data_IF_244608443954
#
_entry.id   IF_244608443954
#
_cell.length_a   1.000
_cell.length_b   1.000
_cell.length_c   1.000
_cell.angle_alpha   90.00
_cell.angle_beta   90.00
_cell.angle_gamma   90.00
#
_symmetry.space_group_name_H-M   'P 1'
#
loop_
_entity.id
_entity.type
_entity.pdbx_description
1 polymer ?
#
# COMPACT_ATOMS: atom_id res chain seq x y z
N UNK A 1 -8.60 71.00 53.03
CA UNK A 1 -10.05 70.06 53.96
C UNK A 1 -10.41 70.28 51.89
N UNK A 2 -11.23 68.74 51.79
CA UNK A 2 -11.84 67.89 50.61
C UNK A 2 -11.00 67.02 50.06
N UNK A 3 -11.34 65.76 50.30
CA UNK A 3 -11.46 64.44 50.16
C UNK A 3 -12.32 64.62 48.62
N UNK A 4 -11.99 63.55 47.18
CA UNK A 4 -12.55 63.37 46.47
C UNK A 4 -12.32 62.24 46.38
N UNK A 5 -13.31 61.19 46.16
CA UNK A 5 -13.53 59.83 46.04
C UNK A 5 -13.48 59.59 44.54
N UNK A 6 -12.31 58.51 44.02
CA UNK A 6 -12.45 58.17 42.65
C UNK A 6 -13.09 56.94 43.08
N UNK A 7 -14.21 56.51 42.36
CA UNK A 7 -14.99 55.66 41.86
C UNK A 7 -14.27 54.63 40.84
N UNK A 8 -13.22 53.41 41.21
CA UNK A 8 -13.05 53.00 40.20
C UNK A 8 -14.48 51.77 39.72
N UNK A 9 -14.58 52.05 38.24
CA UNK A 9 -15.29 51.36 37.35
C UNK A 9 -14.52 49.93 36.59
N UNK A 10 -14.64 49.02 37.40
CA UNK A 10 -14.13 47.95 36.44
C UNK A 10 -15.33 47.33 35.50
N UNK A 11 -14.96 47.57 34.29
CA UNK A 11 -15.33 46.81 32.97
C UNK A 11 -15.28 45.30 33.11
N UNK A 12 -15.84 44.52 33.43
CA UNK A 12 -16.67 42.85 32.93
C UNK A 12 -16.63 42.85 31.85
N UNK A 13 -15.70 42.79 31.16
CA UNK A 13 -15.46 42.27 29.75
C UNK A 13 -16.11 40.55 29.83
N UNK A 14 -17.05 40.75 29.78
CA UNK A 14 -17.50 39.12 29.28
C UNK A 14 -17.41 38.49 27.98
N UNK A 15 -16.16 37.92 27.66
CA UNK A 15 -15.82 36.81 26.56
C UNK A 15 -16.74 35.74 26.50
N UNK A 16 -17.60 35.55 25.43
CA UNK A 16 -18.44 34.68 25.55
C UNK A 16 -17.48 33.80 24.52
N UNK A 17 -17.09 32.82 24.87
CA UNK A 17 -16.69 31.97 24.31
C UNK A 17 -17.59 30.71 23.80
N UNK A 18 -17.92 30.70 22.31
CA UNK A 18 -18.81 30.28 22.03
C UNK A 18 -18.03 29.13 21.82
N UNK A 19 -18.15 27.99 22.93
CA UNK A 19 -17.81 26.58 22.53
C UNK A 19 -18.63 25.99 21.49
N UNK A 20 -18.12 25.65 20.24
CA UNK A 20 -18.72 24.93 19.42
C UNK A 20 -18.12 23.53 20.00
N UNK A 21 -19.27 22.87 20.64
CA UNK A 21 -19.03 21.55 20.64
C UNK A 21 -18.94 20.66 19.35
N UNK A 22 -17.50 20.98 18.80
CA UNK A 22 -17.50 19.30 17.47
C UNK A 22 -18.49 18.08 18.46
N UNK A 23 -19.29 18.07 18.01
CA UNK A 23 -19.97 16.30 18.29
C UNK A 23 -19.04 15.78 17.37
N UNK A 24 -17.67 15.34 18.05
CA UNK A 24 -17.26 13.90 17.54
C UNK A 24 -17.61 13.29 18.05
N UNK A 25 -18.60 12.75 16.97
CA UNK A 25 -19.52 11.08 17.46
C UNK A 25 -18.32 10.20 17.45
N UNK A 26 -17.63 9.73 18.85
CA UNK A 26 -16.03 8.65 18.46
C UNK A 26 -17.27 7.43 17.95
N UNK A 27 -16.53 7.30 17.11
CA UNK A 27 -17.47 5.77 16.64
C UNK A 27 -16.79 4.80 17.69
N UNK A 28 -17.31 3.81 17.86
CA UNK A 28 -17.46 2.86 19.10
C UNK A 28 -16.05 2.16 18.19
N UNK A 29 -14.94 1.89 18.56
CA UNK A 29 -13.97 1.38 17.59
C UNK A 29 -13.47 -0.21 18.20
N UNK A 30 -14.23 -0.03 19.43
CA UNK A 30 -13.62 -1.49 20.57
C UNK A 30 -14.14 -3.04 19.77
N UNK A 31 -14.61 -2.85 18.33
CA UNK A 31 -14.77 -4.05 17.35
C UNK A 31 -14.44 -3.65 15.95
N UNK A 32 -14.27 -4.96 15.23
CA UNK A 32 -13.98 -4.42 13.81
C UNK A 32 -14.67 -4.93 12.88
N UNK A 33 -16.00 -4.52 11.78
CA UNK A 33 -16.18 -4.98 10.74
C UNK A 33 -15.19 -5.65 9.95
N UNK A 34 -15.49 -6.80 9.44
CA UNK A 34 -14.89 -7.44 8.23
C UNK A 34 -15.63 -7.73 7.11
N UNK A 35 -15.03 -7.22 5.89
CA UNK A 35 -15.85 -7.81 4.57
C UNK A 35 -15.27 -8.17 3.21
N UNK A 36 -15.36 -9.13 2.82
CA UNK A 36 -15.00 -9.85 1.94
C UNK A 36 -15.24 -8.45 0.67
N UNK A 37 -14.89 -8.38 -0.51
CA UNK A 37 -15.28 -7.58 -1.61
C UNK A 37 -14.51 -7.98 -2.74
N UNK A 38 -14.50 -7.72 -4.29
CA UNK A 38 -14.25 -7.70 -5.24
C UNK A 38 -14.44 -6.73 -5.89
N UNK A 39 -12.70 -6.11 -6.47
CA UNK A 39 -12.41 -5.55 -7.06
C UNK A 39 -11.39 -5.85 -8.45
N UNK A 40 -12.06 -4.71 -9.53
CA UNK A 40 -11.70 -5.41 -11.05
C UNK A 40 -10.45 -4.40 -10.94
N UNK A 41 -9.22 -5.11 -11.79
CA UNK A 41 -8.09 -5.15 -12.22
C UNK A 41 -8.27 -5.50 -13.60
N UNK A 42 -7.85 -4.50 -14.42
CA UNK A 42 -7.73 -4.70 -15.90
C UNK A 42 -8.92 -5.81 -16.41
N UNK A 43 -9.99 -5.75 -16.16
CA UNK A 43 -10.71 -6.99 -16.36
C UNK A 43 -10.52 -8.59 -15.77
N UNK A 44 -9.64 -8.62 -14.70
CA UNK A 44 -9.59 -9.55 -13.87
C UNK A 44 -10.31 -9.43 -11.94
N UNK A 45 -10.85 -10.19 -11.34
CA UNK A 45 -11.16 -9.94 -10.42
C UNK A 45 -10.17 -10.33 -9.56
N UNK A 46 -9.63 -9.09 -8.55
CA UNK A 46 -9.15 -9.46 -7.18
C UNK A 46 -9.86 -9.72 -6.23
N UNK A 47 -9.57 -10.19 -4.87
CA UNK A 47 -10.34 -10.39 -3.66
C UNK A 47 -9.92 -9.20 -3.27
N UNK A 48 -10.32 -8.57 -1.98
CA UNK A 48 -9.67 -7.79 -1.23
C UNK A 48 -10.97 -7.85 0.28
N UNK A 49 -10.39 -7.13 1.39
CA UNK A 49 -10.68 -7.41 2.51
C UNK A 49 -10.78 -6.09 3.08
N UNK A 50 -12.16 -5.64 3.82
CA UNK A 50 -12.21 -4.21 4.26
C UNK A 50 -12.93 -4.34 5.97
N UNK A 51 -12.22 -3.83 6.15
CA UNK A 51 -11.97 -3.37 8.03
C UNK A 51 -12.52 -2.26 8.34
N UNK A 52 -13.13 -2.05 9.07
CA UNK A 52 -13.61 -0.57 9.92
C UNK A 52 -14.42 -0.71 11.35
N UNK A 53 -14.66 0.35 11.56
CA UNK A 53 -14.64 0.80 13.25
C UNK A 53 -16.24 -0.12 13.02
N UNK A 54 -16.68 -1.01 13.70
CA UNK A 54 -18.22 -1.56 14.04
C UNK A 54 -18.84 -0.03 14.24
N UNK A 55 -20.67 -0.10 14.23
CA UNK A 55 -20.99 0.86 14.94
C UNK A 55 -21.10 2.28 14.05
N UNK A 56 -20.40 2.14 13.01
CA UNK A 56 -20.25 3.17 12.03
C UNK A 56 -22.27 3.61 11.55
N UNK A 57 -22.63 4.48 11.33
CA UNK A 57 -23.77 5.22 11.18
C UNK A 57 -23.84 5.68 9.23
N UNK A 58 -24.71 5.38 8.78
CA UNK A 58 -25.15 6.20 7.52
C UNK A 58 -24.98 7.42 7.24
N UNK A 59 -23.64 7.64 6.53
CA UNK A 59 -23.40 8.98 6.33
C UNK A 59 -21.70 9.51 6.87
N UNK A 60 -21.24 8.55 7.96
CA UNK A 60 -20.00 8.75 8.72
C UNK A 60 -19.02 8.28 7.73
N UNK A 61 -18.25 9.38 7.89
CA UNK A 61 -16.71 9.21 6.71
C UNK A 61 -15.86 9.58 7.22
N UNK A 62 -14.52 8.14 6.97
CA UNK A 62 -13.38 7.71 7.79
C UNK A 62 -11.91 7.89 6.66
N UNK A 63 -10.82 8.43 6.84
CA UNK A 63 -9.93 7.84 6.37
C UNK A 63 -9.87 6.76 5.71
N UNK A 64 -9.75 6.52 4.83
CA UNK A 64 -8.78 5.08 3.50
C UNK A 64 -7.29 4.83 4.01
N UNK A 65 -7.07 3.66 4.73
CA UNK A 65 -5.52 2.88 4.10
C UNK A 65 -5.53 1.73 3.48
N UNK A 66 -4.85 1.78 2.44
CA UNK A 66 -4.95 0.31 1.17
C UNK A 66 -3.29 -0.13 1.49
N UNK A 67 -3.47 -1.58 2.25
CA UNK A 67 -2.45 -2.66 2.12
C UNK A 67 -2.02 -3.17 1.02
N UNK A 68 -0.54 -2.99 0.98
CA UNK A 68 -0.30 -3.13 0.01
C UNK A 68 1.39 -4.08 -0.25
N UNK A 69 0.80 -6.12 0.12
CA UNK A 69 1.19 -6.69 0.32
C UNK A 69 2.90 -7.09 -0.65
N UNK A 70 4.02 -7.58 0.02
CA UNK A 70 5.29 -7.75 -0.69
C UNK A 70 5.25 -8.63 -1.76
N UNK A 71 6.46 -9.37 -2.17
CA UNK A 71 6.53 -10.41 -2.98
C UNK A 71 5.88 -11.77 -2.24
N UNK A 72 5.11 -12.36 -3.27
CA UNK A 72 4.27 -13.23 -2.62
C UNK A 72 3.58 -13.62 -1.68
N UNK A 73 3.93 -12.58 -1.25
CA UNK A 73 2.51 -11.94 -0.06
C UNK A 73 0.84 -11.77 -0.87
N UNK A 74 0.30 -12.47 0.22
CA UNK A 74 -1.04 -11.91 0.02
C UNK A 74 -1.81 -11.47 1.17
N UNK A 75 -2.73 -10.56 1.17
CA UNK A 75 -3.44 -10.54 2.15
C UNK A 75 -3.51 -10.60 3.58
N UNK A 76 -3.53 -12.08 3.62
CA UNK A 76 -3.93 -12.90 5.21
C UNK A 76 -2.09 -12.86 5.73
N UNK A 77 -1.05 -12.52 4.81
CA UNK A 77 0.04 -12.40 5.48
C UNK A 77 0.49 -10.74 6.51
N UNK A 78 -0.37 -9.88 6.18
CA UNK A 78 -0.35 -8.53 6.54
C UNK A 78 -1.38 -8.43 7.67
N UNK A 79 -2.83 -8.41 6.92
CA UNK A 79 -4.00 -8.12 7.73
C UNK A 79 -4.13 -8.56 9.08
N UNK A 80 -3.74 -9.58 9.28
CA UNK A 80 -4.69 -10.25 10.99
C UNK A 80 -3.52 -9.14 11.45
N UNK A 81 -2.25 -8.46 11.14
CA UNK A 81 -0.91 -8.08 12.26
C UNK A 81 -1.53 -6.28 12.14
N UNK A 82 -2.02 -6.13 11.16
CA UNK A 82 -2.48 -4.65 11.23
C UNK A 82 -3.43 -4.28 10.95
N UNK A 83 -4.36 -4.73 10.01
CA UNK A 83 -5.82 -3.91 9.87
C UNK A 83 -6.82 -3.66 10.63
N UNK A 84 -7.28 -4.90 11.70
CA UNK A 84 -7.95 -4.51 12.85
C UNK A 84 -6.95 -3.33 13.56
N UNK A 85 -5.79 -3.07 13.74
CA UNK A 85 -5.29 -2.29 14.40
C UNK A 85 -5.59 -0.86 14.12
N UNK A 86 -5.39 -0.89 12.64
CA UNK A 86 -5.66 0.59 12.32
C UNK A 86 -7.41 0.80 11.86
N UNK A 87 -7.62 -0.38 12.08
CA UNK A 87 -9.64 -0.05 11.56
C UNK A 87 -10.03 0.31 12.93
N UNK A 88 -9.60 0.11 14.36
CA UNK A 88 -9.77 0.03 15.70
C UNK A 88 -9.66 1.63 16.44
N UNK A 89 -8.74 1.92 15.65
CA UNK A 89 -7.99 3.77 15.60
C UNK A 89 -8.54 4.60 15.14
N UNK A 90 -10.16 3.95 13.87
CA UNK A 90 -10.87 4.65 13.31
C UNK A 90 -10.52 5.35 11.44
N UNK A 91 -10.06 4.21 10.93
CA UNK A 91 -9.53 4.06 9.46
C UNK A 91 -10.38 2.99 8.71
N UNK A 92 -11.05 3.29 7.66
CA UNK A 92 -11.32 2.01 6.73
C UNK A 92 -10.32 1.03 6.02
N UNK A 93 -9.80 0.43 6.54
CA UNK A 93 -9.01 -0.21 5.78
C UNK A 93 -8.92 -1.52 4.60
N UNK A 94 -8.44 -1.43 3.31
CA UNK A 94 -8.68 -2.35 2.08
C UNK A 94 -6.84 -3.03 2.21
N UNK A 95 -7.48 -4.14 2.24
CA UNK A 95 -5.68 -5.36 1.96
C UNK A 95 -6.69 -6.29 0.94
N UNK A 96 -5.80 -6.71 -0.02
CA UNK A 96 -6.10 -7.26 -1.50
C UNK A 96 -5.20 -7.99 -1.56
N UNK A 97 -5.26 -9.48 -2.31
CA UNK A 97 -5.12 -10.13 -3.32
C UNK A 97 -4.31 -9.75 -4.42
N UNK A 98 -2.41 -9.62 -5.06
CA UNK A 98 -2.55 -9.57 -6.27
C UNK A 98 -3.13 -10.46 -7.13
N UNK A 99 -3.55 -9.94 -8.46
CA UNK A 99 -3.67 -10.97 -9.70
C UNK A 99 -2.99 -12.03 -10.12
N UNK A 100 -3.62 -12.82 -9.77
CA UNK A 100 -2.92 -14.44 -9.39
C UNK A 100 -2.30 -15.20 -8.23
N UNK A 101 -2.93 -14.47 -7.58
CA UNK A 101 -2.54 -14.73 -6.13
C UNK A 101 -3.36 -15.07 -4.88
N UNK A 102 -3.21 -15.38 -4.07
CA UNK A 102 -4.69 -15.56 -3.22
C UNK A 102 -5.85 -16.39 -3.80
N UNK A 103 -6.59 -15.59 -3.21
CA UNK A 103 -7.95 -15.73 -3.60
C UNK A 103 -8.42 -15.08 -5.07
N UNK A 104 -7.55 -14.19 -5.90
CA UNK A 104 -7.89 -13.36 -6.60
C UNK A 104 -7.85 -14.05 -7.81
N UNK A 105 -8.03 -13.94 -9.26
CA UNK A 105 -8.16 -14.79 -10.44
C UNK A 105 -6.75 -14.15 -11.07
N UNK A 106 -6.40 -14.90 -12.07
CA UNK A 106 -5.43 -14.56 -12.72
C UNK A 106 -5.78 -14.52 -14.43
N UNK A 107 -4.49 -14.04 -15.01
CA UNK A 107 -5.04 -14.44 -16.55
C UNK A 107 -5.28 -16.03 -17.10
N UNK A 108 -5.49 -16.07 -17.70
CA UNK A 108 -5.69 -17.68 -18.26
C UNK A 108 -5.27 -17.79 -20.02
N UNK A 109 -4.53 -19.13 -19.68
CA UNK A 109 -4.16 -19.42 -21.62
C UNK A 109 -5.66 -20.58 -22.30
N UNK A 110 -6.09 -19.80 -23.30
CA UNK A 110 -7.46 -20.28 -23.89
C UNK A 110 -6.69 -22.30 -24.64
N UNK A 111 -7.40 -22.87 -24.17
CA UNK A 111 -6.67 -23.69 -24.57
C UNK A 111 -7.08 -24.61 -26.65
N UNK A 112 -7.62 -23.37 -26.69
CA UNK A 112 -8.25 -23.31 -28.46
C UNK A 112 -8.21 -21.89 -28.75
N UNK A 113 -8.35 -21.23 -29.75
CA UNK A 113 -8.82 -20.00 -30.36
C UNK A 113 -9.95 -20.02 -30.41
N UNK A 114 -10.58 -18.68 -29.69
CA UNK A 114 -12.18 -18.48 -30.05
C UNK A 114 -12.32 -18.00 -31.87
N UNK A 115 -13.35 -18.06 -31.88
CA UNK A 115 -13.84 -17.83 -33.30
C UNK A 115 -13.90 -16.21 -33.00
N UNK A 116 -14.09 -15.87 -34.06
CA UNK A 116 -14.17 -13.91 -34.31
C UNK A 116 -15.58 -14.03 -34.07
N UNK A 117 -16.19 -13.10 -33.22
CA UNK A 117 -17.25 -12.96 -33.23
C UNK A 117 -17.63 -11.22 -33.12
N UNK A 118 -18.40 -10.78 -33.60
CA UNK A 118 -18.78 -8.94 -33.93
C UNK A 118 -19.15 -8.22 -33.00
N UNK A 119 -19.74 -8.95 -31.75
CA UNK A 119 -20.31 -8.53 -30.43
C UNK A 119 -20.33 -9.09 -29.28
N UNK A 120 -20.17 -8.56 -27.98
CA UNK A 120 -19.69 -9.29 -26.36
C UNK A 120 -20.26 -9.97 -26.41
N UNK A 121 -19.93 -11.29 -26.32
CA UNK A 121 -20.54 -12.44 -25.95
C UNK A 121 -20.21 -13.57 -24.86
N UNK A 122 -21.07 -14.39 -24.14
CA UNK A 122 -20.52 -15.16 -22.65
C UNK A 122 -20.28 -16.27 -24.05
N UNK A 123 -19.28 -17.27 -23.66
CA UNK A 123 -18.39 -18.33 -24.08
C UNK A 123 -18.21 -18.97 -22.84
N UNK A 124 -18.10 -20.71 -23.03
CA UNK A 124 -17.70 -21.57 -22.23
C UNK A 124 -16.68 -22.12 -22.48
N UNK A 125 -15.45 -21.99 -22.30
CA UNK A 125 -14.02 -22.21 -23.13
C UNK A 125 -12.65 -22.67 -21.96
N UNK A 126 -12.19 -24.04 -22.70
CA UNK A 126 -11.18 -24.99 -21.74
C UNK A 126 -10.02 -23.92 -21.62
N UNK A 127 -9.52 -23.22 -20.55
CA UNK A 127 -8.55 -22.88 -20.62
C UNK A 127 -7.55 -22.98 -19.03
N UNK A 128 -5.79 -22.82 -19.16
CA UNK A 128 -5.39 -22.95 -18.30
C UNK A 128 -5.07 -21.65 -17.29
N UNK A 129 -5.52 -21.81 -16.06
CA UNK A 129 -5.16 -20.61 -15.18
C UNK A 129 -3.74 -20.41 -14.98
N UNK A 130 -3.40 -19.41 -14.90
CA UNK A 130 -1.99 -19.02 -14.61
C UNK A 130 -1.88 -18.41 -13.16
N UNK A 131 -0.88 -18.93 -12.76
CA UNK A 131 -0.48 -18.62 -11.07
C UNK A 131 0.70 -17.82 -10.72
N UNK A 132 0.72 -17.33 -9.59
CA UNK A 132 1.85 -16.95 -8.96
C UNK A 132 3.06 -16.18 -9.77
N UNK A 133 2.75 -15.29 -10.97
CA UNK A 133 3.52 -14.48 -11.53
C UNK A 133 3.55 -13.09 -10.61
N UNK A 134 5.19 -12.69 -10.75
CA UNK A 134 5.65 -11.38 -10.27
C UNK A 134 5.89 -10.81 -11.03
N UNK A 135 4.76 -9.99 -11.67
CA UNK A 135 5.24 -8.58 -12.91
C UNK A 135 4.64 -7.21 -12.37
N UNK A 136 5.38 -6.41 -11.71
CA UNK A 136 5.59 -5.26 -10.69
C UNK A 136 4.64 -4.19 -11.65
N UNK A 137 4.77 -4.18 -12.98
CA UNK A 137 4.32 -3.25 -13.92
C UNK A 137 2.84 -3.65 -13.42
N UNK A 138 2.21 -5.03 -13.75
CA UNK A 138 1.11 -5.22 -13.65
C UNK A 138 0.59 -4.84 -11.79
N UNK A 139 0.88 -5.50 -11.43
CA UNK A 139 0.94 -5.43 -9.36
C UNK A 139 1.09 -3.50 -9.55
N UNK A 140 1.32 -2.69 -9.92
CA UNK A 140 0.95 -1.25 -9.87
C UNK A 140 -0.46 -1.11 -9.94
N UNK A 141 -1.07 -1.61 -11.36
CA UNK A 141 -2.56 -1.30 -11.79
C UNK A 141 -3.37 -1.82 -10.57
N UNK A 142 -3.23 -3.23 -9.98
CA UNK A 142 -3.40 -3.88 -9.05
C UNK A 142 -3.73 -3.03 -7.94
N UNK A 143 -2.59 -2.27 -7.77
CA UNK A 143 -2.77 -1.21 -6.43
C UNK A 143 -3.58 0.20 -6.97
N UNK A 144 -3.63 0.49 -8.04
CA UNK A 144 -4.52 1.35 -8.60
C UNK A 144 -6.06 1.16 -8.27
N UNK A 145 -6.27 -0.09 -9.00
CA UNK A 145 -7.54 -0.42 -8.79
C UNK A 145 -7.92 -0.25 -7.47
N UNK A 146 -7.17 -0.78 -6.46
CA UNK A 146 -7.58 -1.32 -5.15
C UNK A 146 -7.64 0.43 -4.26
N UNK A 147 -6.90 0.85 -4.71
CA UNK A 147 -6.96 2.62 -3.93
C UNK A 147 -8.37 3.30 -4.91
N UNK A 148 -8.59 2.96 -6.04
CA UNK A 148 -9.83 4.19 -6.38
C UNK A 148 -11.23 2.81 -5.98
N UNK A 149 -11.12 2.03 -5.84
CA UNK A 149 -11.87 0.64 -5.05
C UNK A 149 -12.30 1.22 -3.61
N UNK A 150 -11.22 1.78 -3.09
CA UNK A 150 -11.60 2.13 -1.24
C UNK A 150 -11.56 3.59 -1.52
N UNK A 151 -10.77 4.32 -2.07
CA UNK A 151 -11.88 5.74 -2.52
C UNK A 151 -13.39 6.19 -2.81
N UNK A 152 -13.34 5.12 -3.19
CA UNK A 152 -14.95 5.35 -4.14
C UNK A 152 -16.24 4.37 -2.94
N UNK A 153 -15.70 3.65 -1.49
CA UNK A 153 -16.69 3.51 -0.33
C UNK A 153 -17.43 4.29 0.42
N UNK A 154 -18.62 4.40 0.39
CA UNK A 154 -19.71 5.35 0.58
C UNK A 154 -18.75 6.25 1.62
N UNK A 155 -18.50 5.44 2.96
CA UNK A 155 -17.43 5.96 4.37
C UNK A 155 -16.20 6.19 4.47
N UNK A 156 -15.78 6.40 2.82
CA UNK A 156 -14.37 6.59 3.03
C UNK A 156 -14.20 7.89 2.88
N UNK A 157 -13.79 8.86 3.51
CA UNK A 157 -12.82 10.20 2.68
C UNK A 157 -12.31 9.91 1.71
N UNK A 158 -12.20 10.39 0.34
CA UNK A 158 -12.20 10.29 -0.85
C UNK A 158 -10.49 10.82 -1.01
N UNK A 159 -10.21 11.88 -0.64
CA UNK A 159 -9.05 12.53 -0.40
C UNK A 159 -8.38 12.45 0.63
N UNK A 160 -8.57 11.52 1.19
CA UNK A 160 -7.70 11.41 2.54
C UNK A 160 -7.37 10.32 2.71
N UNK A 161 -6.94 9.65 1.38
CA UNK A 161 -5.72 8.40 1.95
C UNK A 161 -4.64 8.01 1.98
N UNK A 162 -4.61 6.79 2.62
CA UNK A 162 -3.00 6.64 3.27
C UNK A 162 -2.42 5.24 2.33
N UNK A 163 -1.26 4.81 2.22
CA UNK A 163 -1.05 3.48 1.74
C UNK A 163 -0.04 2.97 2.28
N UNK A 164 -0.06 1.37 3.31
CA UNK A 164 1.11 0.87 3.65
C UNK A 164 1.21 -0.34 3.05
N UNK A 165 2.70 -0.39 2.60
CA UNK A 165 3.58 -1.15 1.90
C UNK A 165 4.15 -1.84 1.98
N UNK A 166 4.53 -3.11 2.20
CA UNK A 166 5.60 -3.95 2.89
C UNK A 166 6.64 -4.57 2.07
N UNK A 167 8.33 -4.35 2.03
CA UNK A 167 9.24 -5.18 0.87
C UNK A 167 8.92 -4.54 -0.64
N UNK A 168 8.63 -5.73 -1.52
CA UNK A 168 8.13 -5.05 -2.59
C UNK A 168 6.74 -3.89 -2.88
N UNK A 169 5.72 -4.56 -1.91
CA UNK A 169 4.42 -4.18 -2.04
C UNK A 169 4.69 -2.58 -1.28
N UNK A 170 5.73 -1.94 -0.49
CA UNK A 170 6.25 -0.46 -0.68
C UNK A 170 7.07 0.19 -1.52
N UNK A 171 7.88 -0.71 -2.81
CA UNK A 171 8.05 -0.12 -3.70
C UNK A 171 6.68 0.15 -5.04
N UNK A 172 5.92 -0.31 -4.70
CA UNK A 172 4.42 -0.77 -5.95
C UNK A 172 3.71 0.63 -5.20
N UNK A 173 3.75 0.62 -3.56
CA UNK A 173 2.55 1.97 -2.70
C UNK A 173 3.68 3.63 -3.38
N UNK A 174 4.90 3.16 -3.66
CA UNK A 174 5.59 4.38 -3.76
C UNK A 174 5.30 5.30 -5.38
N UNK A 175 5.01 4.08 -6.02
CA UNK A 175 4.40 4.44 -7.94
C UNK A 175 3.46 4.76 -7.56
N UNK A 176 2.16 4.30 -6.57
CA UNK A 176 1.05 4.52 -6.73
C UNK A 176 0.83 5.71 -5.97
N UNK A 177 1.17 6.40 -4.57
CA UNK A 177 1.13 7.92 -4.38
C UNK A 177 2.10 8.89 -4.56
N UNK A 178 3.00 8.76 -5.60
CA UNK A 178 3.60 9.79 -6.38
C UNK A 178 2.88 9.65 -7.66
N UNK A 179 1.86 9.17 -7.87
CA UNK A 179 0.88 9.64 -8.64
C UNK A 179 -0.91 9.91 -8.41
N UNK A 180 -0.66 9.98 -7.47
CA UNK A 180 -2.05 10.10 -7.11
C UNK A 180 -2.00 11.04 -5.81
N UNK A 181 -2.85 12.04 -6.46
CA UNK A 181 -3.00 13.94 -4.81
C UNK A 181 -4.36 13.44 -4.05
N UNK A 182 -4.79 12.07 -4.28
CA UNK A 182 -5.63 11.85 -2.77
C UNK A 182 -4.59 11.18 -1.68
N UNK A 183 -3.44 10.24 -2.38
CA UNK A 183 -2.74 9.91 -1.25
C UNK A 183 -2.47 11.28 -0.04
N UNK A 184 -2.26 11.00 0.86
CA UNK A 184 -1.23 12.06 1.91
C UNK A 184 -0.61 11.26 2.69
N UNK A 185 -0.58 10.02 2.65
CA UNK A 185 0.44 10.04 3.64
C UNK A 185 0.73 8.29 2.95
N UNK A 186 2.04 8.04 2.83
CA UNK A 186 2.82 6.80 2.59
C UNK A 186 3.62 6.19 3.77
N UNK A 187 3.43 4.74 4.15
CA UNK A 187 4.23 4.11 5.04
C UNK A 187 4.70 2.76 4.16
N UNK A 188 5.85 2.91 4.08
CA UNK A 188 6.73 2.01 3.59
C UNK A 188 7.62 1.17 4.68
N UNK A 189 7.41 -0.02 4.96
CA UNK A 189 8.38 -1.13 5.69
C UNK A 189 9.55 -2.24 4.58
N UNK A 190 10.93 -2.26 4.51
CA UNK A 190 11.42 -2.79 4.45
C UNK A 190 11.60 -2.76 2.95
N UNK A 191 11.30 -2.10 2.08
CA UNK A 191 11.14 -1.44 0.52
C UNK A 191 11.67 -1.48 -0.02
N UNK A 192 12.65 -2.54 -1.42
CA UNK A 192 13.44 -2.02 -2.19
C UNK A 192 12.42 -0.85 -3.03
N UNK A 193 13.60 0.16 -3.88
CA UNK A 193 13.00 1.54 -4.51
C UNK A 193 14.03 1.27 -5.59
N UNK A 194 15.23 0.97 -5.61
CA UNK A 194 16.25 0.79 -6.61
C UNK A 194 16.59 -0.41 -7.07
N UNK A 195 15.87 -0.47 -8.20
CA UNK A 195 15.70 -1.92 -9.34
C UNK A 195 17.09 -1.97 -10.14
N UNK A 196 17.12 -0.86 -10.72
CA UNK A 196 18.25 -0.80 -11.74
C UNK A 196 19.61 -1.11 -11.07
N UNK A 197 19.44 -0.75 -9.46
CA UNK A 197 20.54 -1.08 -8.57
C UNK A 197 20.70 -2.54 -8.35
N UNK A 198 19.26 -2.96 -7.73
CA UNK A 198 19.07 -4.51 -7.27
C UNK A 198 19.84 -5.20 -7.96
N UNK A 199 19.54 -4.99 -9.49
CA UNK A 199 19.03 -6.13 -10.07
C UNK A 199 20.50 -5.73 -11.32
N UNK A 200 21.00 -4.95 -11.03
CA UNK A 200 22.79 -4.40 -11.94
C UNK A 200 23.73 -5.83 -11.84
N UNK A 201 23.50 -6.98 -10.97
CA UNK A 201 24.08 -7.95 -11.45
C UNK A 201 24.10 -9.12 -12.80
N UNK A 202 22.77 -8.43 -12.72
CA UNK A 202 22.33 -9.77 -14.18
C UNK A 202 22.71 -8.90 -15.72
N UNK A 203 23.55 -9.72 -16.37
CA UNK A 203 24.40 -9.19 -17.82
C UNK A 203 22.69 -8.49 -18.59
N UNK A 204 23.05 -7.19 -19.42
CA UNK A 204 22.19 -7.04 -20.03
C UNK A 204 22.04 -8.59 -21.92
N UNK A 205 22.69 -8.80 -21.88
CA UNK A 205 22.68 -10.04 -23.12
C UNK A 205 21.61 -11.21 -22.18
N UNK A 206 21.90 -11.87 -21.17
CA UNK A 206 21.19 -12.45 -20.47
C UNK A 206 19.53 -11.88 -20.39
N UNK A 207 19.07 -10.86 -20.10
CA UNK A 207 18.02 -10.35 -20.24
C UNK A 207 17.30 -10.09 -21.31
N UNK A 208 17.74 -9.76 -22.98
CA UNK A 208 17.71 -10.41 -23.85
C UNK A 208 17.24 -11.37 -24.19
N UNK A 209 17.92 -12.23 -23.79
CA UNK A 209 17.45 -13.51 -23.82
C UNK A 209 16.61 -13.83 -23.12
N UNK A 210 16.29 -13.36 -22.07
CA UNK A 210 14.89 -14.22 -21.35
C UNK A 210 13.26 -13.40 -22.08
N UNK A 211 14.00 -11.87 -22.76
CA UNK A 211 13.27 -10.96 -23.75
C UNK A 211 12.41 -11.83 -24.60
N UNK A 212 13.27 -12.38 -25.45
CA UNK A 212 13.34 -13.38 -26.64
C UNK A 212 12.84 -14.57 -26.59
N UNK A 213 12.93 -15.32 -25.30
CA UNK A 213 12.07 -16.20 -24.63
C UNK A 213 10.59 -16.04 -24.59
N UNK A 214 10.25 -14.91 -23.48
CA UNK A 214 9.47 -14.52 -23.51
C UNK A 214 8.31 -14.26 -24.34
N UNK A 215 8.86 -13.20 -25.83
CA UNK A 215 8.25 -12.61 -26.67
C UNK A 215 7.92 -14.35 -27.39
N UNK A 216 8.40 -15.49 -27.24
CA UNK A 216 8.08 -16.85 -28.00
C UNK A 216 7.07 -17.57 -27.59
N UNK A 217 6.80 -17.52 -25.93
CA UNK A 217 6.09 -18.31 -25.23
C UNK A 217 6.88 -19.46 -24.98
N UNK A 218 8.53 -18.84 -24.40
CA UNK A 218 9.24 -20.26 -24.32
C UNK A 218 9.45 -20.11 -22.77
N UNK A 219 9.49 -19.18 -22.32
CA UNK A 219 9.25 -19.19 -20.98
C UNK A 219 8.05 -19.59 -20.15
N UNK A 220 7.58 -20.71 -19.19
CA UNK A 220 6.47 -21.22 -19.45
C UNK A 220 5.92 -19.71 -17.97
N UNK A 221 4.59 -19.52 -18.57
CA UNK A 221 3.97 -18.74 -17.86
C UNK A 221 3.90 -19.33 -15.90
N UNK A 222 4.08 -20.39 -15.94
CA UNK A 222 3.91 -21.05 -14.59
C UNK A 222 5.19 -20.63 -13.80
N UNK A 223 4.63 -20.60 -12.54
CA UNK A 223 6.13 -20.39 -11.51
C UNK A 223 6.57 -21.71 -11.36
N UNK A 224 7.95 -22.04 -10.91
CA UNK A 224 8.21 -23.17 -10.19
C UNK A 224 8.10 -23.04 -8.99
N UNK A 225 7.99 -23.83 -8.12
CA UNK A 225 7.32 -24.02 -6.97
C UNK A 225 8.32 -22.92 -6.09
N UNK A 226 9.67 -22.27 -6.52
CA UNK A 226 10.44 -21.29 -6.01
C UNK A 226 11.36 -20.53 -6.72
N UNK A 227 11.42 -19.58 -6.63
CA UNK A 227 12.16 -18.45 -7.08
C UNK A 227 13.60 -18.61 -7.19
N UNK A 228 14.21 -18.43 -8.24
CA UNK A 228 15.73 -18.98 -8.23
C UNK A 228 16.64 -17.82 -7.46
N UNK A 229 15.84 -16.31 -7.52
CA UNK A 229 17.05 -15.62 -6.45
C UNK A 229 16.79 -15.64 -5.54
N UNK A 230 15.65 -16.25 -4.26
CA UNK A 230 15.69 -16.96 -3.32
C UNK A 230 14.84 -17.81 -3.04
N UNK A 231 15.58 -19.35 -1.99
CA UNK A 231 14.87 -20.24 -2.15
C UNK A 231 12.97 -19.95 -1.53
N UNK A 232 13.22 -18.98 -0.50
CA UNK A 232 12.55 -18.82 0.35
C UNK A 232 11.22 -17.39 -0.23
N UNK A 233 11.09 -16.95 -1.52
CA UNK A 233 10.70 -16.59 -2.20
C UNK A 233 10.01 -17.43 -3.61
N UNK A 234 8.36 -17.10 -3.42
CA UNK A 234 7.51 -18.22 -4.18
C UNK A 234 7.55 -17.47 -5.45
N UNK A 235 7.04 -17.55 -6.44
CA UNK A 235 6.25 -17.16 -7.67
C UNK A 235 7.43 -16.75 -8.67
N UNK A 236 6.91 -16.80 -10.09
CA UNK A 236 7.68 -16.36 -11.08
C UNK A 236 7.82 -15.14 -11.43
N UNK A 237 8.94 -14.58 -11.28
CA UNK A 237 9.29 -13.26 -11.83
C UNK A 237 9.39 -13.01 -13.35
N UNK A 238 8.44 -12.06 -13.88
CA UNK A 238 8.83 -11.51 -14.91
C UNK A 238 10.00 -10.27 -14.68
N UNK A 239 11.07 -11.04 -15.12
CA UNK A 239 12.03 -10.23 -15.65
C UNK A 239 12.17 -8.93 -15.81
N UNK A 240 11.78 -8.74 -17.16
CA UNK A 240 11.57 -8.24 -18.56
C UNK A 240 10.76 -6.82 -17.65
N UNK A 241 9.79 -7.18 -16.94
CA UNK A 241 9.09 -6.34 -16.06
C UNK A 241 9.69 -5.41 -14.89
N UNK A 242 10.45 -6.59 -14.30
CA UNK A 242 11.40 -6.50 -13.01
C UNK A 242 12.25 -5.30 -13.73
N UNK A 243 13.00 -5.62 -14.55
CA UNK A 243 14.08 -4.88 -15.04
C UNK A 243 13.41 -3.02 -15.59
N UNK A 244 12.29 -3.13 -15.68
CA UNK A 244 11.12 -2.15 -15.96
C UNK A 244 11.00 -1.20 -15.26
N UNK A 245 10.66 -1.27 -13.52
CA UNK A 245 10.02 -0.87 -12.41
C UNK A 245 11.15 -0.54 -11.87
N UNK A 246 11.03 0.72 -11.74
CA UNK A 246 11.73 1.35 -10.60
C UNK A 246 11.26 3.05 -10.24
N UNK A 247 10.36 2.08 -9.09
CA UNK A 247 9.75 3.07 -8.05
C UNK A 247 11.09 4.61 -7.52
N UNK A 248 12.43 4.43 -8.08
CA UNK A 248 12.80 5.21 -7.68
C UNK A 248 12.68 6.47 -8.21
N UNK A 249 12.50 6.29 -9.30
CA UNK A 249 12.22 7.59 -10.39
C UNK A 249 10.85 8.36 -10.19
N UNK A 250 9.82 7.89 -9.00
CA UNK A 250 8.83 8.98 -8.92
C UNK A 250 9.39 9.65 -7.43
N UNK A 251 10.24 9.53 -6.90
CA UNK A 251 10.09 10.40 -6.09
C UNK A 251 10.16 12.00 -5.97
N UNK A 252 10.61 12.65 -7.30
CA UNK A 252 10.27 13.77 -7.14
C UNK A 252 8.51 14.26 -7.52
N UNK A 253 7.89 13.21 -7.81
CA UNK A 253 6.18 13.76 -8.01
C UNK A 253 5.96 13.37 -6.52
N UNK A 254 6.35 12.43 -5.75
CA UNK A 254 5.48 12.69 -4.49
C UNK A 254 5.72 13.59 -3.40
N UNK A 255 4.53 13.47 -3.08
CA UNK A 255 3.86 14.72 -2.34
C UNK A 255 3.32 14.03 -0.85
N UNK A 256 3.28 12.76 -0.79
CA UNK A 256 2.44 12.69 0.37
C UNK A 256 3.69 12.59 1.29
N UNK A 257 3.22 12.59 3.06
CA UNK A 257 4.11 12.65 4.15
C UNK A 257 4.34 11.17 4.29
N UNK A 258 5.94 11.02 4.13
CA UNK A 258 6.39 9.35 4.08
C UNK A 258 7.07 8.92 5.20
N UNK A 259 6.96 7.73 5.85
CA UNK A 259 7.57 6.66 6.63
C UNK A 259 8.00 6.10 5.86
N UNK A 260 9.37 5.59 6.27
CA UNK A 260 10.48 4.66 6.06
C UNK A 260 10.56 3.86 7.10
N UNK A 261 10.42 2.54 6.78
CA UNK A 261 11.00 1.44 7.86
C UNK A 261 11.60 1.00 7.76
N UNK A 262 13.18 0.70 7.76
CA UNK A 262 13.71 -0.42 7.44
C UNK A 262 14.17 -1.60 8.22
N UNK A 263 14.87 -2.37 8.19
CA UNK A 263 15.65 -3.47 9.03
C UNK A 263 17.06 -3.33 9.04
N UNK A 264 17.41 -2.90 10.02
CA UNK A 264 19.04 -2.58 10.03
C UNK A 264 19.99 -3.46 9.47
N UNK A 265 19.55 -5.12 9.72
CA UNK A 265 20.62 -6.51 8.91
C UNK A 265 19.73 -6.47 7.81
N UNK A 266 19.36 -5.46 6.90
CA UNK A 266 19.12 -5.76 5.37
C UNK A 266 19.54 -6.93 4.81
N UNK A 267 19.71 -7.81 4.40
CA UNK A 267 20.17 -9.00 3.80
C UNK A 267 19.46 -9.17 1.51
N UNK A 268 18.23 -8.77 1.88
CA UNK A 268 17.93 -8.88 0.48
C UNK A 268 18.28 -7.54 -0.32
N UNK A 269 18.32 -6.17 -0.22
CA UNK A 269 18.62 -5.62 -0.78
C UNK A 269 19.44 -4.73 0.32
N UNK A 270 20.09 -3.57 -0.59
CA UNK A 270 21.29 -2.48 0.44
C UNK A 270 20.05 -1.46 0.77
N UNK A 271 20.19 -1.19 1.75
CA UNK A 271 19.38 0.53 2.48
C UNK A 271 19.71 0.98 2.42
N UNK A 272 20.95 1.73 1.60
CA UNK A 272 21.78 2.87 1.67
C UNK A 272 21.50 3.21 0.15
N UNK A 273 20.94 2.20 -0.46
CA UNK A 273 20.63 2.34 -2.24
C UNK A 273 18.70 2.11 -2.36
N UNK A 274 18.26 2.26 -1.04
CA UNK A 274 17.10 2.14 -1.44
C UNK A 274 16.48 2.77 -0.29
N UNK A 275 15.88 2.33 0.71
CA UNK A 275 14.90 3.19 1.75
C UNK A 275 15.72 4.67 1.90
N UNK A 276 17.25 4.44 2.59
CA UNK A 276 17.86 5.34 3.12
C UNK A 276 18.40 6.47 1.89
N UNK A 277 18.21 6.05 0.50
CA UNK A 277 18.39 7.52 -0.72
C UNK A 277 17.30 7.66 -0.99
N UNK A 278 15.95 7.04 -0.90
CA UNK A 278 14.75 7.89 -1.44
C UNK A 278 14.76 8.56 0.12
N UNK A 279 14.61 8.36 1.61
CA UNK A 279 14.69 9.42 2.52
C UNK A 279 15.67 10.72 2.08
N UNK A 280 17.09 10.53 1.99
CA UNK A 280 18.07 11.72 1.71
C UNK A 280 17.12 12.48 0.21
N UNK A 281 16.90 11.83 -0.69
CA UNK A 281 16.09 12.58 -1.97
C UNK A 281 14.82 13.27 -1.55
N UNK A 282 14.00 12.68 -0.67
CA UNK A 282 12.74 13.45 -0.29
C UNK A 282 12.64 14.49 0.71
N UNK A 283 13.77 14.49 1.73
CA UNK A 283 13.40 15.01 3.04
C UNK A 283 13.27 16.82 3.14
N UNK A 284 14.26 16.92 2.24
CA UNK A 284 13.91 18.71 2.20
C UNK A 284 12.34 19.46 1.54
N UNK A 285 11.67 18.27 0.50
CA UNK A 285 10.74 18.54 0.07
C UNK A 285 9.33 17.90 0.24
N UNK A 286 9.46 16.76 1.26
CA UNK A 286 7.99 15.93 1.35
C UNK A 286 8.62 15.42 3.22
N UNK A 287 7.40 16.43 3.97
CA UNK A 287 7.49 15.27 5.74
C UNK A 287 7.93 13.82 5.27
N UNK A 288 8.90 14.00 6.09
CA UNK A 288 9.43 12.46 5.87
C UNK A 288 10.13 12.00 7.21
N UNK A 289 10.42 11.14 7.19
CA UNK A 289 10.88 9.96 8.19
C UNK A 289 11.79 8.72 8.01
N UNK A 290 13.07 8.29 8.65
CA UNK A 290 13.53 7.23 8.12
C UNK A 290 13.93 6.50 9.52
N UNK A 291 13.29 5.38 9.32
CA UNK A 291 13.90 4.72 10.72
C UNK A 291 14.59 3.36 10.67
N UNK A 292 15.18 2.77 11.15
CA UNK A 292 15.46 1.86 11.35
C UNK A 292 15.31 0.65 12.52
N UNK A 293 14.90 -0.78 12.27
CA UNK A 293 14.44 -1.50 13.17
C UNK A 293 15.52 -2.76 13.58
N UNK A 294 16.15 -3.10 14.84
CA UNK A 294 17.03 -4.11 14.90
C UNK A 294 16.20 -5.56 13.86
N UNK A 295 17.77 -6.33 13.41
CA UNK A 295 17.48 -7.61 13.16
C UNK A 295 17.75 -7.60 11.55
N UNK A 296 16.74 -8.80 10.54
CA UNK A 296 16.79 -8.57 8.95
C UNK A 296 15.81 -8.45 8.67
N UNK A 297 15.06 -8.60 7.36
CA UNK A 297 13.82 -8.03 6.57
C UNK A 297 12.89 -8.99 6.92
N UNK A 298 12.56 -9.86 7.76
CA UNK A 298 11.98 -11.24 8.10
C UNK A 298 11.80 -10.64 9.93
N UNK A 299 12.52 -10.30 10.54
CA UNK A 299 12.13 -9.77 11.72
C UNK A 299 11.38 -8.75 12.56
N UNK A 300 10.83 -7.69 10.86
CA UNK A 300 9.99 -6.71 10.53
C UNK A 300 8.72 -7.57 11.03
N UNK A 301 8.34 -8.77 10.70
CA UNK A 301 7.15 -8.97 10.90
C UNK A 301 6.27 -9.86 11.86
N UNK A 302 7.48 -9.97 13.04
CA UNK A 302 7.06 -10.73 14.31
C UNK A 302 7.70 -9.94 15.52
N UNK A 303 7.18 -10.37 16.89
CA UNK A 303 8.14 -10.08 18.05
C UNK A 303 7.77 -8.79 17.82
N UNK A 304 8.72 -7.62 18.87
CA UNK A 304 8.71 -6.74 18.99
C UNK A 304 8.44 -5.34 17.91
N UNK A 305 9.54 -5.65 16.93
CA UNK A 305 9.74 -4.97 15.57
C UNK A 305 8.15 -4.34 15.03
N UNK A 306 7.75 -6.07 14.94
CA UNK A 306 6.23 -5.88 14.72
C UNK A 306 5.20 -4.93 15.39
N UNK A 307 5.50 -5.03 17.01
CA UNK A 307 4.94 -4.31 17.71
C UNK A 307 4.61 -2.78 17.35
N UNK A 308 6.24 -2.40 17.36
CA UNK A 308 6.79 -1.18 17.23
C UNK A 308 6.63 -0.25 15.76
N UNK A 309 6.89 -1.54 15.03
CA UNK A 309 6.51 -0.82 13.38
C UNK A 309 5.36 -0.66 13.17
N UNK A 310 4.50 -1.05 13.49
CA UNK A 310 2.74 -1.19 13.70
C UNK A 310 2.27 0.36 14.48
N UNK A 311 3.27 0.06 15.44
CA UNK A 311 2.40 1.42 16.16
C UNK A 311 3.01 2.81 15.51
N UNK A 312 4.12 2.87 14.89
CA UNK A 312 5.20 3.89 14.35
C UNK A 312 3.97 4.55 13.20
N UNK A 313 3.29 3.26 12.43
CA UNK A 313 2.71 3.64 11.29
C UNK A 313 1.46 4.30 11.62
N UNK A 314 1.20 3.55 12.87
CA UNK A 314 -0.47 4.34 13.42
C UNK A 314 -0.47 5.82 13.74
N UNK A 315 0.44 5.88 14.23
CA UNK A 315 1.21 7.43 14.56
C UNK A 315 1.36 8.24 13.64
N UNK A 316 2.11 7.89 12.53
CA UNK A 316 1.73 8.46 11.52
C UNK A 316 0.54 9.10 10.41
N UNK A 317 -0.51 7.70 10.49
CA UNK A 317 -1.41 7.82 9.76
C UNK A 317 -2.18 8.57 10.60
N UNK A 318 -2.58 8.60 12.10
CA UNK A 318 -2.90 9.54 13.10
C UNK A 318 -2.76 10.88 12.54
N UNK A 319 -1.32 11.27 12.72
CA UNK A 319 -0.93 12.50 12.53
C UNK A 319 -1.36 13.19 11.34
N UNK A 320 -1.23 12.38 10.10
CA UNK A 320 -1.62 12.76 8.73
C UNK A 320 -2.17 12.67 7.73
N UNK A 321 -3.80 12.13 8.14
CA UNK A 321 -4.77 11.41 7.19
C UNK A 321 -5.72 11.70 8.57
N UNK A 322 -5.81 12.59 9.26
CA UNK A 322 -6.79 12.56 10.58
C UNK A 322 -7.07 14.58 10.41
N UNK A 323 -6.39 15.04 9.88
CA UNK A 323 -5.82 16.64 10.01
C UNK A 323 -6.60 17.15 8.67
#
# INVERSE_FOLDING_TARGET
MFKSYVKLITLFSLYLVSLFSFNTYAVDVSEVEHQVVTIWSQGVRLEGDVYKPKGMLVGDKLPGILMVPGWGGNKSNIEKNYAPHFAKAGFIVLSFDFKSWGQSDGPVVLAEKLAVVQVASQVNVNATHIRQIINPLSMVEDVRAALYFLGSEAQVMPNNLGIWGTSMGGGLALVVAANDDRVKTLVTQVAPFNYKYNLKAIPAQQMRQVEAMAARGMIPPYPGPKSQINPNLRGYPDWVAMKRFEPMEHKDTLQAATLIMDAKDEKLFNNAENGLRLYQAIKDRVTSRYRTFPGGHYDMYQGDNLKEARTEALQWFNQYLKH
#
